data_IF_350659137436
#
_entry.id   IF_350659137436
#
_cell.length_a   1.000
_cell.length_b   1.000
_cell.length_c   1.000
_cell.angle_alpha   90.00
_cell.angle_beta   90.00
_cell.angle_gamma   90.00
#
_symmetry.space_group_name_H-M   'P 1'
#
loop_
_entity.id
_entity.type
_entity.pdbx_description
1 polymer ?
#
# COMPACT_ATOMS: atom_id res chain seq x y z
N UNK A 1 1.23 -23.10 -11.33
CA UNK A 1 -0.26 -23.58 -12.18
C UNK A 1 -0.12 -23.61 -13.59
N UNK A 2 -0.93 -24.83 -14.24
CA UNK A 2 -0.62 -24.68 -15.70
C UNK A 2 -1.31 -23.67 -16.44
N UNK A 3 -0.97 -23.45 -17.59
CA UNK A 3 -1.51 -21.90 -18.25
C UNK A 3 -3.03 -22.99 -18.54
N UNK A 4 -4.11 -21.82 -19.07
CA UNK A 4 -5.32 -22.65 -19.64
C UNK A 4 -5.33 -21.37 -20.57
N UNK A 5 -6.82 -21.58 -21.20
CA UNK A 5 -7.14 -20.56 -22.45
C UNK A 5 -8.02 -19.24 -21.57
N UNK A 6 -8.48 -19.74 -20.43
CA UNK A 6 -9.11 -18.27 -19.71
C UNK A 6 -7.65 -18.00 -18.52
N UNK A 7 -7.95 -16.82 -18.62
CA UNK A 7 -6.57 -15.74 -17.48
C UNK A 7 -7.09 -16.27 -16.13
N UNK A 8 -5.57 -16.68 -15.26
CA UNK A 8 -5.86 -17.48 -14.47
C UNK A 8 -6.76 -19.22 -13.79
N UNK A 9 -6.86 -19.67 -14.79
CA UNK A 9 -8.04 -20.42 -14.54
C UNK A 9 -7.36 -21.84 -14.29
N UNK A 10 -6.45 -22.31 -14.51
CA UNK A 10 -5.57 -23.15 -14.66
C UNK A 10 -5.21 -24.12 -13.38
N UNK A 11 -4.84 -25.39 -13.58
CA UNK A 11 -4.82 -26.46 -12.12
C UNK A 11 -3.37 -25.54 -11.44
N UNK A 12 -3.73 -26.06 -10.20
CA UNK A 12 -2.74 -25.51 -8.92
C UNK A 12 -1.87 -26.82 -9.12
N UNK A 13 -0.55 -26.43 -9.51
CA UNK A 13 0.28 -27.73 -9.11
C UNK A 13 1.10 -27.21 -8.05
N UNK A 14 0.93 -26.29 -7.50
CA UNK A 14 2.16 -26.27 -5.52
C UNK A 14 1.18 -24.53 -5.47
N UNK A 15 1.40 -24.36 -4.01
CA UNK A 15 1.30 -23.00 -3.29
C UNK A 15 2.16 -23.36 -2.17
N UNK A 16 2.62 -21.84 -1.94
CA UNK A 16 2.95 -21.58 -0.42
C UNK A 16 2.73 -20.38 0.13
N UNK A 17 2.27 -19.85 1.11
CA UNK A 17 1.68 -19.44 2.00
C UNK A 17 2.38 -18.25 2.84
N UNK A 18 2.48 -17.04 2.77
CA UNK A 18 3.61 -16.31 3.77
C UNK A 18 2.09 -14.77 4.37
N UNK A 19 2.79 -14.44 5.69
CA UNK A 19 2.20 -13.59 6.52
C UNK A 19 2.53 -12.43 5.43
N UNK A 20 1.55 -11.39 5.41
CA UNK A 20 1.66 -10.01 4.86
C UNK A 20 2.47 -9.41 6.69
N UNK A 21 3.17 -8.94 6.79
CA UNK A 21 4.29 -8.16 8.12
C UNK A 21 2.71 -6.72 8.13
N UNK A 22 2.85 -6.12 9.60
CA UNK A 22 2.02 -5.16 10.22
C UNK A 22 2.21 -4.18 8.88
N UNK A 23 4.06 -3.41 8.49
CA UNK A 23 4.32 -2.63 8.21
C UNK A 23 4.85 -2.66 6.54
N UNK A 24 4.98 -4.05 6.36
CA UNK A 24 5.30 -4.13 4.73
C UNK A 24 4.53 -3.75 3.35
N UNK A 25 5.54 -3.01 3.08
CA UNK A 25 4.85 -2.65 1.81
C UNK A 25 4.80 -3.48 0.38
N UNK A 26 3.99 -2.87 -0.47
CA UNK A 26 4.44 -3.85 -1.48
C UNK A 26 5.36 -4.28 -2.03
N UNK A 27 6.30 -3.02 -2.25
CA UNK A 27 7.74 -3.05 -3.07
C UNK A 27 8.52 -4.56 -1.92
N UNK A 28 8.53 -4.55 -0.53
CA UNK A 28 9.16 -5.56 0.37
C UNK A 28 8.53 -6.76 0.05
N UNK A 29 6.95 -6.79 -0.33
CA UNK A 29 6.31 -7.96 -0.36
C UNK A 29 6.60 -8.38 -1.48
N UNK A 30 6.50 -7.73 -2.53
CA UNK A 30 6.98 -8.18 -3.89
C UNK A 30 8.30 -8.91 -4.25
N UNK A 31 9.39 -8.36 -3.42
CA UNK A 31 10.73 -9.17 -3.53
C UNK A 31 10.79 -10.42 -2.65
N UNK A 32 9.95 -10.35 -1.58
CA UNK A 32 9.87 -11.13 -0.64
C UNK A 32 8.94 -12.73 -1.55
N UNK A 33 8.22 -12.05 -2.03
CA UNK A 33 7.94 -13.32 -2.75
C UNK A 33 7.86 -13.94 -3.97
N UNK A 34 9.01 -12.76 -4.77
CA UNK A 34 9.53 -13.42 -5.98
C UNK A 34 11.05 -14.57 -5.33
N UNK A 35 11.18 -14.28 -4.33
CA UNK A 35 12.22 -15.66 -3.55
C UNK A 35 11.30 -16.67 -3.37
N UNK A 36 10.15 -16.66 -2.80
CA UNK A 36 9.16 -17.28 -2.26
C UNK A 36 8.88 -18.47 -3.67
N UNK A 37 9.03 -17.22 -4.60
CA UNK A 37 8.23 -18.26 -6.19
C UNK A 37 9.45 -18.89 -6.63
N UNK A 38 10.49 -18.24 -7.16
CA UNK A 38 11.70 -19.08 -7.57
C UNK A 38 11.84 -20.21 -6.51
N UNK A 39 12.11 -20.24 -5.25
CA UNK A 39 12.00 -21.86 -4.52
C UNK A 39 11.09 -22.40 -4.50
N UNK A 40 10.04 -21.82 -5.15
CA UNK A 40 8.83 -22.95 -5.11
C UNK A 40 8.57 -23.85 -6.82
N UNK A 41 9.28 -23.24 -7.47
CA UNK A 41 9.41 -23.00 -8.85
C UNK A 41 10.57 -24.21 -8.92
N UNK A 42 11.75 -24.04 -7.99
CA UNK A 42 12.93 -25.07 -8.00
C UNK A 42 12.12 -26.50 -7.79
N UNK A 43 11.64 -26.65 -6.44
CA UNK A 43 11.08 -27.32 -5.86
C UNK A 43 10.18 -28.54 -6.56
N UNK A 44 9.17 -27.44 -7.73
CA UNK A 44 8.38 -28.10 -8.36
C UNK A 44 8.87 -28.87 -9.28
N UNK A 45 9.77 -28.34 -10.16
CA UNK A 45 9.94 -28.84 -11.82
C UNK A 45 10.36 -30.43 -11.72
N UNK A 46 10.99 -31.21 -10.70
CA UNK A 46 11.09 -32.62 -10.95
C UNK A 46 9.81 -33.52 -10.78
N UNK A 47 8.61 -32.46 -10.09
CA UNK A 47 7.54 -33.37 -10.32
C UNK A 47 7.06 -33.28 -11.70
N UNK A 48 7.18 -31.99 -12.25
CA UNK A 48 6.24 -31.71 -13.38
C UNK A 48 7.22 -32.52 -14.89
N UNK A 49 8.90 -32.47 -14.49
CA UNK A 49 9.32 -33.11 -15.69
C UNK A 49 8.76 -34.58 -15.85
N UNK A 50 8.84 -35.42 -14.98
CA UNK A 50 8.57 -36.83 -13.96
C UNK A 50 7.00 -37.04 -14.46
N UNK A 51 6.19 -36.27 -15.03
CA UNK A 51 5.09 -36.34 -14.62
C UNK A 51 4.28 -37.00 -13.43
N UNK A 52 4.42 -36.74 -11.96
CA UNK A 52 4.43 -36.86 -10.98
C UNK A 52 3.50 -35.94 -10.43
N UNK A 53 3.54 -34.64 -10.68
CA UNK A 53 3.16 -33.83 -9.57
C UNK A 53 0.96 -33.75 -10.03
N UNK A 54 0.80 -33.31 -8.54
CA UNK A 54 -0.46 -33.48 -8.83
C UNK A 54 -0.96 -31.93 -9.37
N UNK A 55 -2.49 -31.92 -9.93
CA UNK A 55 -3.23 -31.01 -10.13
C UNK A 55 -4.97 -30.70 -9.45
N UNK A 56 -4.68 -29.43 -8.85
CA UNK A 56 -5.64 -29.30 -8.01
C UNK A 56 -6.65 -28.14 -8.63
N UNK A 57 -7.78 -28.71 -9.20
CA UNK A 57 -8.76 -27.66 -9.77
C UNK A 57 -9.21 -26.52 -9.03
N UNK A 58 -8.92 -25.28 -9.71
CA UNK A 58 -9.79 -24.58 -9.17
C UNK A 58 -11.33 -24.27 -8.95
N UNK A 59 -11.82 -24.45 -8.02
CA UNK A 59 -13.58 -23.96 -7.83
C UNK A 59 -13.61 -22.25 -8.24
N UNK A 60 -14.67 -22.95 -9.44
CA UNK A 60 -15.21 -21.52 -10.38
C UNK A 60 -15.90 -20.41 -9.32
N UNK A 61 -16.65 -20.71 -8.29
CA UNK A 61 -17.00 -19.85 -7.19
C UNK A 61 -16.24 -19.01 -6.33
N UNK A 62 -14.91 -19.99 -6.15
CA UNK A 62 -13.91 -19.05 -5.35
C UNK A 62 -13.38 -18.03 -6.13
N UNK A 63 -13.38 -17.79 -7.43
CA UNK A 63 -12.29 -17.20 -8.12
C UNK A 63 -12.56 -15.61 -7.82
N UNK A 64 -11.16 -14.95 -8.19
CA UNK A 64 -11.38 -13.02 -7.92
C UNK A 64 -10.39 -13.11 -8.75
N UNK A 65 -10.63 -11.86 -9.71
CA UNK A 65 -9.92 -11.13 -10.23
C UNK A 65 -8.89 -9.94 -9.59
N UNK A 66 -7.74 -9.74 -9.94
CA UNK A 66 -7.19 -8.52 -9.69
C UNK A 66 -6.75 -7.49 -11.03
N UNK A 67 -7.87 -7.03 -10.80
CA UNK A 67 -7.86 -5.87 -12.06
C UNK A 67 -7.09 -5.09 -11.44
N UNK A 68 -6.21 -4.10 -12.49
CA UNK A 68 -5.91 -2.93 -12.86
C UNK A 68 -6.14 -1.93 -11.77
N UNK A 69 -5.39 -1.35 -10.50
CA UNK A 69 -5.74 0.19 -9.62
C UNK A 69 -5.84 1.22 -10.50
N UNK A 70 -7.05 1.74 -10.62
CA UNK A 70 -7.39 2.98 -11.01
C UNK A 70 -6.43 4.08 -10.50
N UNK A 71 -6.84 5.49 -11.05
CA UNK A 71 -6.51 6.82 -10.29
C UNK A 71 -7.67 6.94 -9.16
N UNK A 72 -8.61 7.04 -9.42
CA UNK A 72 -9.37 6.85 -8.13
C UNK A 72 -9.45 6.32 -7.11
N UNK A 73 -9.01 4.89 -7.24
CA UNK A 73 -8.22 3.64 -6.29
C UNK A 73 -7.01 4.10 -5.15
N UNK A 74 -6.13 5.05 -6.26
CA UNK A 74 -5.10 5.38 -5.97
C UNK A 74 -5.18 6.94 -4.66
N UNK A 75 -6.33 7.39 -4.88
CA UNK A 75 -6.55 8.19 -4.23
C UNK A 75 -7.22 8.36 -2.39
N UNK A 76 -6.32 9.05 -1.47
CA UNK A 76 -6.87 8.77 0.05
C UNK A 76 -7.78 9.11 0.13
N UNK A 77 -8.71 8.69 0.87
CA UNK A 77 -9.87 8.75 1.48
C UNK A 77 -9.49 9.01 3.00
N UNK A 78 -9.52 10.51 3.40
CA UNK A 78 -9.67 10.05 4.80
C UNK A 78 -10.90 10.22 5.94
N UNK A 79 -12.30 10.13 5.59
CA UNK A 79 -13.42 9.70 5.99
C UNK A 79 -13.27 7.82 6.19
N UNK A 80 -12.15 7.30 6.23
CA UNK A 80 -12.01 5.82 6.51
C UNK A 80 -10.97 6.12 7.87
N UNK A 81 -11.04 4.83 8.17
CA UNK A 81 -10.28 4.48 9.70
C UNK A 81 -8.46 4.38 9.13
N UNK A 82 -7.97 5.23 10.29
CA UNK A 82 -6.62 4.95 10.40
C UNK A 82 -5.69 3.77 9.61
N UNK A 83 -6.11 2.83 10.08
CA UNK A 83 -5.78 1.58 9.79
C UNK A 83 -6.04 1.31 8.01
N UNK A 84 -7.02 1.67 7.95
CA UNK A 84 -7.40 1.44 6.00
C UNK A 84 -6.65 2.11 5.47
N UNK A 85 -6.61 3.42 5.88
CA UNK A 85 -5.24 4.97 5.34
C UNK A 85 -4.15 4.42 4.89
N UNK A 86 -3.93 3.38 6.00
CA UNK A 86 -2.07 3.10 5.96
C UNK A 86 -2.04 1.71 5.51
N UNK A 87 -2.85 0.87 5.52
CA UNK A 87 -3.29 -0.28 4.18
C UNK A 87 -2.85 -0.19 2.76
N UNK A 88 -3.87 0.82 2.64
CA UNK A 88 -3.86 1.39 1.29
C UNK A 88 -2.36 2.43 1.00
N UNK A 89 -1.74 3.38 2.01
CA UNK A 89 -0.75 3.62 1.81
C UNK A 89 0.66 2.42 1.35
N UNK A 90 0.28 1.65 2.61
CA UNK A 90 1.71 0.58 2.44
C UNK A 90 1.79 -0.77 0.93
N UNK A 91 0.06 -0.35 0.76
CA UNK A 91 -0.30 -1.67 -0.44
C UNK A 91 0.04 -0.91 -1.59
N UNK A 92 0.03 0.36 -1.71
CA UNK A 92 0.27 1.19 -3.34
C UNK A 92 1.63 1.81 -3.08
N UNK A 93 2.49 1.56 -2.03
CA UNK A 93 4.00 1.84 -2.12
C UNK A 93 4.93 0.77 -2.82
N UNK A 94 6.12 1.71 -3.71
CA UNK A 94 6.28 2.41 -4.41
C UNK A 94 5.02 3.23 -5.73
N UNK A 95 4.46 2.27 -6.05
CA UNK A 95 3.89 2.35 -7.45
C UNK A 95 2.71 1.45 -7.56
N UNK A 96 1.73 2.53 -7.70
CA UNK A 96 1.43 3.57 -8.38
C UNK A 96 1.71 4.73 -7.28
N UNK A 97 1.31 4.52 -5.84
CA UNK A 97 1.24 5.48 -4.75
C UNK A 97 0.33 6.15 -5.00
N UNK A 98 -0.19 6.01 -3.31
CA UNK A 98 -1.43 6.33 -2.79
C UNK A 98 -1.24 8.51 -3.11
N UNK A 99 -2.29 8.75 -3.18
CA UNK A 99 -1.90 10.34 -3.10
C UNK A 99 -3.24 11.02 -2.25
N UNK A 100 -3.02 12.34 -2.22
CA UNK A 100 -3.80 13.35 -1.55
C UNK A 100 -3.70 14.44 -2.14
N UNK A 101 -4.87 15.41 -2.38
CA UNK A 101 -4.38 16.97 -3.01
C UNK A 101 -3.99 17.81 -1.80
N UNK A 102 -2.98 18.31 -1.52
CA UNK A 102 -2.17 19.78 -0.87
C UNK A 102 -2.01 21.10 -1.58
N UNK A 103 -2.57 22.06 -0.93
CA UNK A 103 -2.93 23.44 -1.79
C UNK A 103 -2.84 23.06 -3.43
N UNK A 104 -4.07 22.66 -4.16
CA UNK A 104 -4.25 22.00 -5.19
C UNK A 104 -3.25 21.78 -6.26
N UNK A 105 -2.22 20.74 -5.35
CA UNK A 105 -1.20 20.07 -5.84
C UNK A 105 -1.41 18.61 -5.58
N UNK A 106 -0.96 17.82 -5.89
CA UNK A 106 -1.48 16.35 -6.23
C UNK A 106 0.15 15.91 -5.29
N UNK A 107 -0.16 15.33 -3.85
CA UNK A 107 0.91 14.62 -3.20
C UNK A 107 0.79 13.35 -2.72
N UNK A 108 1.39 12.36 -3.19
CA UNK A 108 1.92 11.25 -2.79
C UNK A 108 2.07 10.82 -1.81
N UNK A 109 2.11 9.84 -0.76
CA UNK A 109 2.56 9.80 0.22
C UNK A 109 3.06 7.59 0.52
N UNK A 110 3.86 7.84 0.78
CA UNK A 110 4.70 6.62 0.13
C UNK A 110 4.93 5.52 1.62
N UNK A 111 4.99 6.17 2.97
CA UNK A 111 5.36 6.14 4.00
C UNK A 111 4.11 6.67 5.04
N UNK A 112 3.38 5.98 5.83
CA UNK A 112 2.33 6.72 6.74
C UNK A 112 2.47 5.37 8.26
N UNK A 113 2.07 6.32 9.45
CA UNK A 113 2.33 5.33 10.74
C UNK A 113 0.77 5.46 11.20
N UNK A 114 0.25 4.41 11.91
CA UNK A 114 -0.73 4.46 12.86
C UNK A 114 -0.30 5.32 14.32
N UNK A 115 -1.74 5.86 15.20
CA UNK A 115 -1.34 5.93 16.29
C UNK A 115 -2.56 6.04 17.01
N UNK A 116 -2.23 5.85 18.51
CA UNK A 116 -3.59 5.85 19.40
C UNK A 116 -4.22 7.01 19.82
N UNK A 117 -3.93 8.05 18.91
CA UNK A 117 -4.25 9.44 19.03
C UNK A 117 -5.66 9.79 18.43
N UNK A 118 -6.55 10.04 18.95
CA UNK A 118 -7.93 10.43 18.53
C UNK A 118 -8.08 11.36 17.58
N UNK A 119 -8.39 11.34 16.41
CA UNK A 119 -9.11 12.72 15.67
C UNK A 119 -9.83 13.76 16.27
N UNK A 120 -9.79 14.86 16.42
CA UNK A 120 -10.25 15.87 17.01
C UNK A 120 -10.97 16.64 15.73
N UNK A 121 -10.80 16.93 14.91
CA UNK A 121 -10.82 17.67 13.35
C UNK A 121 -11.22 16.70 12.28
N UNK A 122 -12.11 17.41 11.30
CA UNK A 122 -12.56 16.99 10.62
C UNK A 122 -11.59 15.98 9.69
N UNK A 123 -12.10 14.77 9.17
CA UNK A 123 -11.49 14.03 8.31
C UNK A 123 -10.71 14.56 7.20
N UNK A 124 -9.27 14.43 6.82
CA UNK A 124 -8.01 15.17 6.23
C UNK A 124 -7.78 16.47 6.70
N UNK A 125 -7.48 16.87 8.01
CA UNK A 125 -6.84 18.36 8.35
C UNK A 125 -5.73 17.99 9.11
N UNK A 126 -4.93 18.63 8.49
CA UNK A 126 -3.41 18.48 9.27
C UNK A 126 -3.89 19.17 10.72
N UNK A 127 -3.65 17.93 11.98
CA UNK A 127 -4.03 18.73 13.00
C UNK A 127 -2.98 18.98 14.08
N UNK A 128 -1.66 17.99 13.70
CA UNK A 128 -0.67 18.39 14.47
C UNK A 128 0.69 18.26 13.64
N UNK A 129 1.66 18.93 13.72
CA UNK A 129 3.48 19.01 13.11
C UNK A 129 4.50 18.67 13.80
N UNK A 130 4.90 17.54 13.75
CA UNK A 130 6.03 17.43 14.95
C UNK A 130 7.62 17.51 14.17
N UNK A 131 8.53 16.88 14.48
CA UNK A 131 9.54 17.39 14.19
C UNK A 131 10.01 16.91 12.36
N UNK A 132 9.45 15.51 12.77
CA UNK A 132 9.48 14.56 11.62
C UNK A 132 8.30 13.83 10.81
N UNK A 133 7.14 14.12 10.96
CA UNK A 133 5.45 13.61 10.70
C UNK A 133 4.64 14.93 10.86
N UNK A 134 3.69 14.67 9.59
CA UNK A 134 2.72 15.57 9.57
C UNK A 134 1.36 15.00 10.49
N UNK A 135 0.67 14.97 10.94
CA UNK A 135 -0.29 14.29 11.40
C UNK A 135 -1.83 14.50 11.04
N UNK A 136 -2.75 14.13 10.49
CA UNK A 136 -3.60 13.79 9.66
C UNK A 136 -4.94 13.15 10.28
N UNK A 137 -5.93 14.07 10.80
CA UNK A 137 -7.37 13.38 11.20
C UNK A 137 -8.29 12.29 9.99
N UNK A 138 -8.36 11.53 10.71
CA UNK A 138 -8.94 10.38 10.16
C UNK A 138 -10.50 9.97 10.52
N UNK A 139 -11.43 9.09 10.26
CA UNK A 139 -12.68 8.85 10.53
C UNK A 139 -12.25 8.02 12.06
N UNK A 140 -11.13 8.00 12.92
CA UNK A 140 -10.88 6.76 14.10
C UNK A 140 -9.63 8.34 14.75
N UNK A 141 -8.55 7.22 14.47
CA UNK A 141 -7.63 8.40 14.78
C UNK A 141 -6.17 9.13 13.82
N UNK A 142 -5.53 9.91 14.85
CA UNK A 142 -4.69 10.29 13.63
C UNK A 142 -3.62 9.10 13.10
N UNK A 143 -3.44 9.91 11.51
CA UNK A 143 -1.89 9.18 11.21
C UNK A 143 -0.82 10.06 10.93
N UNK A 144 0.40 9.19 11.10
CA UNK A 144 1.43 9.77 10.74
C UNK A 144 1.73 9.84 9.37
N UNK A 145 2.25 10.97 8.84
CA UNK A 145 2.55 11.09 6.90
C UNK A 145 4.28 11.06 7.06
N UNK A 146 4.88 10.34 6.78
CA UNK A 146 6.61 9.92 7.11
C UNK A 146 6.85 10.21 5.50
N UNK A 147 6.67 9.88 4.33
CA UNK A 147 7.54 10.09 3.21
C UNK A 147 6.47 10.69 1.90
N UNK A 148 7.04 11.72 1.27
CA UNK A 148 5.93 12.21 0.68
C UNK A 148 6.92 12.21 -0.50
N UNK A 149 5.61 13.26 -2.01
CA UNK A 149 6.13 13.95 -3.07
C UNK A 149 5.10 14.53 -3.41
N UNK A 150 5.44 16.11 -3.23
CA UNK A 150 4.76 17.15 -3.83
C UNK A 150 4.98 17.35 -5.43
N UNK A 151 4.00 17.41 -6.09
CA UNK A 151 3.47 17.62 -7.42
C UNK A 151 4.95 18.52 -7.79
N UNK A 152 5.93 18.73 -8.74
CA UNK A 152 6.89 19.56 -8.95
C UNK A 152 8.27 19.49 -8.12
N UNK A 153 7.81 18.19 -7.10
CA UNK A 153 8.89 18.26 -5.94
C UNK A 153 9.63 17.12 -5.98
N UNK A 154 10.85 16.84 -5.17
CA UNK A 154 11.59 15.41 -5.27
C UNK A 154 10.86 14.38 -4.26
N UNK A 155 10.72 13.33 -4.35
CA UNK A 155 10.33 12.47 -3.02
C UNK A 155 11.40 12.79 -1.76
N UNK A 156 11.17 12.62 -0.32
CA UNK A 156 11.46 13.73 0.52
C UNK A 156 10.83 12.77 1.85
N UNK A 157 11.86 12.42 2.91
CA UNK A 157 10.67 12.28 4.08
C UNK A 157 10.04 13.38 4.77
N UNK A 158 9.07 13.35 5.54
CA UNK A 158 8.49 14.18 6.02
C UNK A 158 9.47 15.23 6.97
N UNK A 159 10.27 14.95 7.54
CA UNK A 159 11.43 15.32 8.35
C UNK A 159 12.20 16.66 7.85
N UNK A 160 12.58 16.02 6.55
CA UNK A 160 13.35 17.30 5.40
C UNK A 160 12.87 18.21 4.82
N UNK A 161 11.29 17.70 4.87
CA UNK A 161 9.88 18.42 4.11
C UNK A 161 9.97 19.89 5.00
N UNK A 162 9.96 19.45 6.04
CA UNK A 162 9.80 20.66 7.17
C UNK A 162 11.01 21.03 7.62
N UNK A 163 11.73 21.06 7.10
CA UNK A 163 12.93 21.88 7.17
C UNK A 163 12.40 22.80 6.15
N UNK A 164 13.12 24.61 7.26
CA UNK A 164 12.42 25.56 6.40
C UNK A 164 11.11 26.17 6.35
N UNK A 165 10.09 25.12 6.83
CA UNK A 165 8.50 25.33 6.50
C UNK A 165 8.31 25.96 8.23
N UNK A 166 7.40 27.00 8.35
CA UNK A 166 6.48 27.37 9.58
C UNK A 166 5.88 25.88 9.53
N UNK A 167 5.96 25.14 10.61
CA UNK A 167 5.13 24.00 11.09
C UNK A 167 3.68 24.56 11.33
N UNK A 168 3.47 25.43 12.14
CA UNK A 168 2.19 26.19 12.29
C UNK A 168 1.61 26.65 11.03
N UNK A 169 2.11 27.12 10.23
CA UNK A 169 1.19 27.16 8.58
C UNK A 169 0.84 26.60 8.13
N UNK A 170 0.86 24.93 8.43
CA UNK A 170 0.26 23.55 8.10
C UNK A 170 -0.74 23.25 8.63
N UNK A 171 -0.55 23.77 10.63
CA UNK A 171 -2.32 23.10 11.26
C UNK A 171 -3.10 23.63 10.62
N UNK A 172 -4.80 23.06 10.54
CA UNK A 172 -5.70 23.46 9.87
C UNK A 172 -6.01 23.44 8.27
N UNK A 173 -4.47 23.21 7.80
CA UNK A 173 -4.59 22.63 6.06
C UNK A 173 -5.74 21.48 5.76
N UNK A 174 -6.60 21.42 4.78
CA UNK A 174 -7.08 20.04 4.61
C UNK A 174 -6.81 19.70 3.52
N UNK A 175 -6.18 18.45 3.09
CA UNK A 175 -5.87 17.38 2.33
C UNK A 175 -7.28 16.60 1.64
N UNK A 176 -7.32 16.58 0.40
CA UNK A 176 -8.30 16.35 -0.11
C UNK A 176 -8.18 15.31 -1.36
#
# INVERSE_FOLDING_TARGET
>A
MYMAKQMDAGDIISQKSTLIQEDETLDSLYERLSYIGRDLLIDTLPSIINGTNKRIKQKEEEVTFGYNITKEEEKIDFDDTSSNIHNKIRGLSSIPGAYTTFNDKRMKVYKSSKTDIISTTDPGTIERVDQDSIYVSTKDNLIKLLDIKIEGKKRCLVKDYLNGIKKDSLIGVKLK
#
